data_IF_756018375286
#
_entry.id   IF_756018375286
#
_cell.length_a   1.000
_cell.length_b   1.000
_cell.length_c   1.000
_cell.angle_alpha   90.00
_cell.angle_beta   90.00
_cell.angle_gamma   90.00
#
_symmetry.space_group_name_H-M   'P 1'
#
loop_
_entity.id
_entity.type
_entity.pdbx_description
1 polymer ?
#
# COMPACT_ATOMS: atom_id res chain seq x y z
N UNK A 1 38.86 4.09 14.93
CA UNK A 1 39.11 3.32 16.29
C UNK A 1 38.55 2.02 16.93
N UNK A 2 39.38 1.19 16.14
CA UNK A 2 38.68 -0.49 16.18
C UNK A 2 38.73 -1.08 17.52
N UNK A 3 38.21 -1.31 18.68
CA UNK A 3 38.54 -2.02 19.90
C UNK A 3 38.35 -3.47 19.10
N UNK A 4 39.92 -4.01 19.55
CA UNK A 4 39.98 -5.43 19.66
C UNK A 4 39.88 -6.09 21.30
N UNK A 5 39.24 -7.02 21.43
CA UNK A 5 39.23 -7.32 22.56
C UNK A 5 39.77 -8.62 22.48
N UNK A 6 40.37 -8.76 23.32
CA UNK A 6 41.70 -9.88 23.76
C UNK A 6 41.67 -10.47 25.21
N UNK A 7 41.32 -11.83 25.22
CA UNK A 7 41.74 -12.33 26.48
C UNK A 7 41.53 -13.87 26.50
N UNK A 8 42.31 -14.61 27.19
CA UNK A 8 42.85 -16.09 26.37
C UNK A 8 42.27 -17.04 27.59
N UNK A 9 43.03 -18.06 26.87
CA UNK A 9 42.87 -19.86 27.71
C UNK A 9 42.05 -20.84 28.11
N UNK A 10 42.82 -21.66 27.28
CA UNK A 10 42.40 -23.16 27.36
C UNK A 10 44.01 -23.38 28.80
N UNK A 11 43.27 -24.19 29.60
CA UNK A 11 43.32 -26.15 29.84
C UNK A 11 42.54 -27.11 29.74
N UNK A 12 42.83 -28.11 29.38
CA UNK A 12 42.81 -29.60 29.58
C UNK A 12 41.95 -29.93 30.81
N UNK A 13 40.88 -31.23 30.66
CA UNK A 13 40.70 -32.60 31.34
C UNK A 13 40.32 -32.96 32.59
N UNK A 14 39.31 -33.57 33.02
CA UNK A 14 38.95 -34.01 33.67
C UNK A 14 38.08 -35.15 33.68
N UNK A 15 38.01 -36.57 33.24
CA UNK A 15 37.33 -37.45 33.39
C UNK A 15 36.37 -37.41 34.87
N UNK A 16 35.60 -37.72 34.69
CA UNK A 16 34.52 -38.61 35.88
C UNK A 16 33.34 -38.91 35.04
N UNK A 17 32.95 -40.23 35.70
CA UNK A 17 31.80 -40.99 35.22
C UNK A 17 30.67 -40.51 35.79
N UNK A 18 29.64 -41.12 35.46
CA UNK A 18 28.12 -40.14 36.09
C UNK A 18 27.40 -40.96 35.50
N UNK A 19 26.34 -41.56 36.74
CA UNK A 19 25.72 -42.93 36.48
C UNK A 19 24.51 -42.48 35.19
N UNK A 20 23.74 -43.96 34.80
CA UNK A 20 22.82 -44.03 33.48
C UNK A 20 21.64 -43.23 34.48
N UNK A 21 20.87 -42.32 34.09
CA UNK A 21 19.66 -41.66 34.34
C UNK A 21 18.95 -41.74 33.24
N UNK A 22 17.67 -42.35 33.58
CA UNK A 22 17.02 -43.19 32.15
C UNK A 22 15.88 -41.75 32.37
N UNK A 23 16.06 -40.95 31.04
CA UNK A 23 15.17 -40.02 30.36
C UNK A 23 14.11 -40.13 29.81
N UNK A 24 13.14 -40.04 31.00
CA UNK A 24 11.54 -39.78 30.21
C UNK A 24 11.42 -39.09 28.98
N UNK A 25 11.50 -39.68 28.26
CA UNK A 25 11.22 -38.30 26.94
C UNK A 25 9.46 -38.38 27.12
N UNK A 26 9.41 -37.32 27.78
CA UNK A 26 8.09 -36.21 28.03
C UNK A 26 8.10 -35.89 26.83
N UNK A 27 7.15 -36.72 25.98
CA UNK A 27 6.68 -35.76 24.78
C UNK A 27 6.43 -34.47 24.37
N UNK A 28 7.00 -33.08 24.11
CA UNK A 28 6.40 -31.55 24.75
C UNK A 28 6.13 -31.54 23.64
N UNK A 29 4.19 -31.58 23.56
CA UNK A 29 3.70 -30.88 22.49
C UNK A 29 4.83 -29.70 21.82
N UNK A 30 4.71 -29.90 20.33
CA UNK A 30 5.50 -29.24 19.73
C UNK A 30 5.12 -27.57 19.57
N UNK A 31 5.77 -27.17 20.71
CA UNK A 31 5.30 -25.18 20.82
C UNK A 31 5.16 -24.80 19.27
N UNK A 32 4.30 -24.48 18.69
CA UNK A 32 4.21 -23.90 17.20
C UNK A 32 5.21 -22.54 17.31
N UNK A 33 6.57 -23.04 16.87
CA UNK A 33 7.24 -22.29 15.80
C UNK A 33 6.67 -20.73 16.19
N UNK A 34 6.56 -19.63 17.04
CA UNK A 34 6.68 -18.54 16.14
C UNK A 34 7.15 -18.19 14.80
N UNK A 35 6.47 -18.13 13.60
CA UNK A 35 7.35 -17.98 12.37
C UNK A 35 7.43 -16.38 12.48
N UNK A 36 9.15 -16.79 12.72
CA UNK A 36 10.44 -15.24 12.86
C UNK A 36 9.47 -14.02 12.40
N UNK A 37 10.18 -13.33 13.45
CA UNK A 37 10.17 -11.55 13.07
C UNK A 37 9.25 -11.14 11.14
N UNK A 38 8.24 -10.57 11.58
CA UNK A 38 7.74 -10.15 10.56
C UNK A 38 8.23 -9.16 10.03
N UNK A 39 8.80 -8.43 9.34
CA UNK A 39 8.90 -7.15 8.95
C UNK A 39 7.06 -6.63 9.10
N UNK A 40 6.80 -6.52 10.42
CA UNK A 40 5.61 -5.58 10.39
C UNK A 40 6.15 -4.12 9.63
N UNK A 41 5.44 -4.15 8.94
CA UNK A 41 5.33 -3.32 8.06
C UNK A 41 3.53 -2.97 8.64
N UNK A 42 3.69 -2.15 9.31
CA UNK A 42 1.62 -1.65 10.33
C UNK A 42 1.05 -1.95 9.02
N UNK A 43 0.04 -2.26 8.94
CA UNK A 43 -1.00 -2.41 7.54
C UNK A 43 -1.59 -1.52 7.92
N UNK A 44 -1.89 -0.01 8.25
CA UNK A 44 -2.21 1.14 8.14
C UNK A 44 -3.70 0.78 7.51
N UNK A 45 -4.88 1.10 8.21
CA UNK A 45 -6.06 1.05 7.40
C UNK A 45 -6.02 1.59 5.83
N UNK A 46 -6.85 1.39 5.42
CA UNK A 46 -6.65 2.01 3.95
C UNK A 46 -7.48 3.21 4.00
N UNK A 47 -6.43 4.33 4.02
CA UNK A 47 -6.93 6.23 3.54
C UNK A 47 -8.04 5.95 2.58
N UNK A 48 -9.27 6.58 3.21
CA UNK A 48 -10.26 6.98 1.73
C UNK A 48 -9.83 8.12 1.48
N UNK A 49 -9.08 8.23 0.17
CA UNK A 49 -9.06 9.42 -0.17
C UNK A 49 -9.97 10.74 -0.41
N UNK A 50 -9.21 11.62 -0.08
CA UNK A 50 -10.67 12.93 0.21
C UNK A 50 -10.86 13.30 -1.74
N UNK A 51 -12.01 13.86 -1.56
CA UNK A 51 -12.28 14.09 -2.94
C UNK A 51 -11.53 15.53 -3.14
N UNK A 52 -10.29 15.62 -3.42
CA UNK A 52 -9.60 16.84 -3.50
C UNK A 52 -8.73 16.68 -4.22
N UNK A 53 -8.30 18.27 -5.07
CA UNK A 53 -7.42 18.15 -5.99
C UNK A 53 -6.28 19.30 -5.50
N UNK A 54 -4.92 19.02 -5.95
CA UNK A 54 -4.06 20.17 -5.95
C UNK A 54 -4.16 20.54 -7.48
N UNK A 55 -4.04 21.85 -8.00
CA UNK A 55 -3.28 21.98 -9.26
C UNK A 55 -2.37 23.27 -9.27
N UNK A 56 -1.54 23.07 -10.42
CA UNK A 56 -0.10 24.08 -10.51
C UNK A 56 -0.04 24.24 -11.69
N UNK A 57 0.04 25.60 -12.33
CA UNK A 57 0.49 26.46 -13.04
C UNK A 57 1.26 27.34 -12.97
N UNK A 58 2.26 27.17 -12.49
CA UNK A 58 3.32 27.97 -11.93
C UNK A 58 4.46 28.02 -12.89
N UNK A 59 4.28 26.56 -13.27
CA UNK A 59 5.27 26.43 -14.76
C UNK A 59 4.42 26.66 -16.15
N UNK A 60 3.40 27.38 -16.26
CA UNK A 60 2.90 28.08 -17.46
C UNK A 60 4.02 29.09 -18.02
N UNK A 61 4.35 29.61 -19.06
CA UNK A 61 4.62 30.08 -19.84
C UNK A 61 4.47 31.04 -20.88
N UNK A 62 4.41 32.24 -20.97
CA UNK A 62 3.80 32.79 -22.45
C UNK A 62 5.10 34.44 -22.18
N UNK A 63 5.83 34.22 -23.12
CA UNK A 63 6.92 34.94 -22.95
C UNK A 63 6.89 36.41 -24.32
N UNK A 64 5.37 36.37 -24.43
CA UNK A 64 4.92 37.62 -25.30
C UNK A 64 3.69 38.13 -24.01
N UNK A 65 3.00 37.63 -23.27
CA UNK A 65 2.21 38.34 -22.42
C UNK A 65 2.68 38.81 -21.01
N UNK A 66 3.87 38.83 -20.65
CA UNK A 66 4.09 39.09 -19.46
C UNK A 66 3.64 38.39 -18.10
N UNK A 67 3.15 39.26 -16.98
CA UNK A 67 3.14 37.98 -15.73
C UNK A 67 1.81 37.27 -16.29
N UNK A 68 1.25 36.20 -16.03
CA UNK A 68 0.53 35.55 -15.76
C UNK A 68 -0.29 35.22 -14.77
N UNK A 69 -1.84 35.90 -14.91
CA UNK A 69 -3.10 35.50 -13.79
C UNK A 69 -3.73 34.16 -14.51
N UNK A 70 -4.08 33.53 -13.43
CA UNK A 70 -4.36 32.23 -13.82
C UNK A 70 -6.23 31.84 -13.06
N UNK A 71 -7.09 32.11 -13.83
CA UNK A 71 -8.67 31.61 -12.80
C UNK A 71 -8.87 29.82 -13.36
N UNK A 72 -9.38 28.99 -12.55
CA UNK A 72 -10.17 28.01 -12.29
C UNK A 72 -11.38 27.72 -12.16
N UNK A 73 -11.71 27.46 -12.89
CA UNK A 73 -13.51 26.79 -13.01
C UNK A 73 -13.46 25.47 -12.58
N UNK A 74 -13.98 24.85 -11.62
CA UNK A 74 -13.76 23.03 -10.74
C UNK A 74 -15.02 22.46 -11.60
N UNK A 75 -15.89 23.38 -12.52
CA UNK A 75 -16.97 22.58 -13.01
C UNK A 75 -17.77 22.21 -12.01
N UNK A 76 -17.98 22.51 -10.49
CA UNK A 76 -19.08 22.48 -9.61
C UNK A 76 -19.36 23.41 -9.78
N UNK A 77 -19.35 24.70 -10.25
CA UNK A 77 -19.73 26.43 -10.16
C UNK A 77 -18.57 27.26 -8.83
N UNK A 78 -17.56 26.68 -8.21
CA UNK A 78 -16.13 27.04 -8.28
C UNK A 78 -15.56 27.44 -8.74
N UNK A 79 -14.95 29.34 -8.38
CA UNK A 79 -13.86 29.72 -9.07
C UNK A 79 -12.82 30.01 -8.20
N UNK A 80 -11.29 29.95 -8.80
CA UNK A 80 -10.37 30.24 -7.95
C UNK A 80 -9.23 30.88 -8.39
N UNK A 81 -8.40 31.43 -7.95
CA UNK A 81 -7.58 32.04 -9.06
C UNK A 81 -6.24 31.70 -7.88
N UNK A 82 -5.12 32.34 -8.91
CA UNK A 82 -3.84 32.16 -8.65
C UNK A 82 -3.26 31.06 -9.25
N UNK A 83 -1.23 30.67 -9.21
CA UNK A 83 -0.22 29.77 -10.01
C UNK A 83 -1.28 28.32 -9.30
N UNK A 84 -1.43 28.25 -8.27
CA UNK A 84 -1.48 27.14 -7.61
C UNK A 84 -2.99 27.34 -6.56
N UNK A 85 -3.86 26.03 -6.98
CA UNK A 85 -4.84 25.97 -6.48
C UNK A 85 -5.19 24.68 -5.48
N UNK A 86 -6.02 24.62 -4.39
CA UNK A 86 -6.48 23.48 -4.14
C UNK A 86 -7.75 23.62 -3.71
N UNK A 87 -8.65 22.38 -4.53
CA UNK A 87 -9.96 22.34 -4.05
C UNK A 87 -10.90 21.13 -3.79
N UNK A 88 -12.11 20.97 -2.80
CA UNK A 88 -12.19 19.61 -2.29
C UNK A 88 -13.72 19.57 -2.96
N UNK A 89 -14.48 18.68 -3.78
CA UNK A 89 -15.36 18.45 -4.22
C UNK A 89 -16.50 17.80 -3.36
N UNK A 90 -18.10 18.33 -3.04
CA UNK A 90 -18.71 17.48 -2.33
C UNK A 90 -19.14 15.74 -3.04
N UNK A 91 -19.75 15.59 -4.08
CA UNK A 91 -20.03 14.87 -4.62
C UNK A 91 -19.34 14.19 -5.53
N UNK A 92 -19.09 13.09 -5.70
CA UNK A 92 -18.31 11.97 -6.23
C UNK A 92 -19.01 11.72 -7.81
N UNK A 93 -18.48 12.39 -8.60
CA UNK A 93 -18.73 12.82 -10.50
C UNK A 93 -17.42 13.34 -11.07
N UNK A 94 -17.52 13.42 -12.72
CA UNK A 94 -16.88 13.60 -12.83
C UNK A 94 -16.75 14.72 -13.30
N UNK A 95 -15.81 15.94 -12.89
CA UNK A 95 -15.64 17.36 -13.11
C UNK A 95 -14.70 17.58 -14.48
N UNK A 96 -15.06 18.22 -15.19
CA UNK A 96 -13.81 19.38 -16.15
C UNK A 96 -14.14 20.36 -15.39
N UNK A 97 -12.83 20.53 -15.17
CA UNK A 97 -11.83 22.01 -14.02
C UNK A 97 -11.21 22.43 -15.79
N UNK A 98 -11.89 23.77 -16.19
CA UNK A 98 -11.14 24.61 -16.71
C UNK A 98 -10.32 25.97 -16.51
N UNK A 99 -8.60 25.88 -16.91
CA UNK A 99 -7.58 27.14 -16.84
C UNK A 99 -8.20 27.81 -17.44
N UNK A 100 -8.30 29.24 -17.14
CA UNK A 100 -7.98 30.10 -17.98
C UNK A 100 -6.96 30.90 -17.64
N UNK A 101 -6.27 31.53 -18.90
CA UNK A 101 -5.03 32.37 -18.62
C UNK A 101 -5.84 34.04 -18.86
N UNK A 102 -5.73 35.12 -17.60
CA UNK A 102 -6.22 36.38 -17.87
C UNK A 102 -5.12 37.06 -17.97
N UNK A 103 -5.38 38.26 -18.67
CA UNK A 103 -4.65 39.74 -19.13
C UNK A 103 -4.64 40.30 -17.71
N UNK A 104 -3.75 40.99 -16.41
CA UNK A 104 -4.13 41.79 -15.75
C UNK A 104 -4.36 43.11 -16.39
N UNK A 105 -3.81 43.59 -17.28
CA UNK A 105 -3.95 45.07 -17.18
C UNK A 105 -5.46 45.53 -18.66
N UNK A 106 -5.51 43.99 -18.76
CA UNK A 106 -7.12 44.33 -19.74
C UNK A 106 -8.33 43.40 -19.06
N UNK A 107 -8.20 42.54 -18.51
CA UNK A 107 -8.72 41.61 -17.74
C UNK A 107 -9.56 40.34 -19.04
N UNK A 108 -8.83 40.35 -19.97
CA UNK A 108 -9.37 39.77 -21.00
C UNK A 108 -8.60 38.34 -20.97
N UNK A 109 -9.43 37.39 -21.07
CA UNK A 109 -9.53 36.01 -20.64
C UNK A 109 -8.67 35.35 -22.12
N UNK A 110 -7.55 35.00 -22.19
CA UNK A 110 -6.54 34.72 -23.44
C UNK A 110 -7.05 32.99 -23.79
N UNK A 111 -7.15 32.76 -24.80
CA UNK A 111 -7.49 31.87 -25.15
C UNK A 111 -6.46 30.12 -25.06
N UNK A 112 -6.06 30.09 -23.19
CA UNK A 112 -5.45 28.84 -22.92
C UNK A 112 -6.52 27.60 -22.06
N UNK A 113 -7.40 28.02 -22.78
CA UNK A 113 -8.46 26.49 -22.42
C UNK A 113 -7.88 25.20 -21.90
N UNK A 114 -7.58 24.92 -20.58
CA UNK A 114 -6.86 23.72 -20.36
C UNK A 114 -7.99 23.12 -19.74
N UNK A 115 -8.52 21.87 -20.58
CA UNK A 115 -10.10 21.14 -19.75
C UNK A 115 -9.12 19.83 -18.96
N UNK A 116 -9.01 19.99 -17.67
CA UNK A 116 -8.63 18.81 -16.75
C UNK A 116 -9.70 17.63 -16.48
N UNK A 117 -9.76 16.34 -16.92
CA UNK A 117 -10.72 15.31 -16.42
C UNK A 117 -10.48 15.13 -14.44
N UNK A 118 -11.73 15.54 -13.81
CA UNK A 118 -11.19 14.92 -12.42
C UNK A 118 -12.38 13.67 -12.63
N UNK A 119 -11.73 12.58 -12.08
CA UNK A 119 -12.65 11.18 -12.35
C UNK A 119 -13.00 10.74 -10.56
N UNK A 120 -13.96 11.25 -10.00
CA UNK A 120 -14.48 10.69 -8.71
C UNK A 120 -15.26 9.42 -8.52
N UNK A 121 -15.62 9.49 -9.87
CA UNK A 121 -16.85 8.23 -9.69
C UNK A 121 -16.28 7.44 -9.51
N UNK A 122 -15.18 6.53 -9.63
CA UNK A 122 -14.09 5.21 -9.30
C UNK A 122 -14.15 5.34 -7.55
N UNK A 123 -14.16 4.79 -6.80
CA UNK A 123 -13.67 4.60 -5.20
C UNK A 123 -12.55 3.73 -5.26
N UNK A 124 -11.93 4.67 -4.20
CA UNK A 124 -10.74 3.05 -3.49
C UNK A 124 -11.24 2.38 -2.96
N UNK A 125 -11.32 0.86 -3.45
CA UNK A 125 -11.34 -0.20 -2.30
C UNK A 125 -10.16 -1.43 -2.31
N UNK A 126 -9.94 -1.29 -1.39
CA UNK A 126 -9.23 -2.53 -0.95
C UNK A 126 -9.09 -3.63 -0.18
N UNK A 127 -9.92 -5.07 -0.72
CA UNK A 127 -9.93 -6.05 -0.29
C UNK A 127 -9.94 -7.41 -1.20
N UNK A 128 -10.00 -7.92 -0.54
CA UNK A 128 -9.81 -9.51 -1.18
C UNK A 128 -11.03 -10.38 -0.53
N UNK A 129 -11.46 -11.50 -1.32
CA UNK A 129 -12.31 -12.75 -1.13
C UNK A 129 -11.24 -13.60 -0.73
N UNK A 130 -12.13 -14.70 -0.14
CA UNK A 130 -11.30 -15.85 0.45
C UNK A 130 -12.24 -16.88 1.35
N UNK A 131 -11.84 -18.06 1.18
CA UNK A 131 -12.47 -19.05 2.50
C UNK A 131 -12.02 -18.36 3.39
N UNK A 132 -13.03 -18.84 4.55
CA UNK A 132 -12.30 -17.97 6.29
C UNK A 132 -11.84 -19.42 6.66
N UNK A 133 -12.21 -20.38 6.13
CA UNK A 133 -11.97 -21.46 6.90
C UNK A 133 -11.68 -22.53 5.85
N UNK A 134 -10.44 -23.60 6.10
CA UNK A 134 -10.27 -24.55 4.97
C UNK A 134 -9.36 -25.86 5.83
N UNK A 135 -8.85 -26.72 5.38
CA UNK A 135 -8.28 -27.59 5.83
C UNK A 135 -6.53 -27.90 5.14
N UNK A 136 -5.58 -28.50 5.60
CA UNK A 136 -4.50 -28.48 5.26
C UNK A 136 -4.26 -29.20 3.67
N UNK A 137 -3.45 -28.68 3.20
CA UNK A 137 -3.18 -28.86 1.66
C UNK A 137 -4.73 -28.64 0.85
N UNK A 138 -5.25 -28.07 0.92
CA UNK A 138 -6.74 -27.83 0.55
C UNK A 138 -6.34 -26.27 -0.43
N UNK A 139 -6.36 -26.13 -1.36
CA UNK A 139 -6.04 -25.15 -2.41
C UNK A 139 -7.27 -23.80 -1.94
N UNK A 140 -6.58 -22.74 -1.71
CA UNK A 140 -7.24 -21.25 -1.37
C UNK A 140 -7.01 -20.10 -2.20
N UNK A 141 -8.21 -20.02 -3.06
CA UNK A 141 -8.47 -18.82 -4.04
C UNK A 141 -8.05 -17.76 -3.31
N UNK A 142 -7.28 -16.73 -3.87
CA UNK A 142 -7.77 -15.32 -2.83
C UNK A 142 -8.03 -14.55 -4.17
N UNK A 143 -8.75 -13.47 -4.10
CA UNK A 143 -9.28 -13.02 -5.25
C UNK A 143 -9.36 -11.57 -4.62
N UNK A 144 -8.46 -10.63 -5.27
CA UNK A 144 -8.37 -9.00 -5.53
C UNK A 144 -9.00 -7.84 -6.44
N UNK A 145 -9.39 -8.74 -7.48
CA UNK A 145 -9.73 -8.51 -8.97
C UNK A 145 -10.80 -7.09 -8.61
N UNK A 146 -11.48 -6.85 -7.42
CA UNK A 146 -12.28 -5.89 -7.21
C UNK A 146 -11.32 -4.61 -6.60
N UNK A 147 -10.36 -4.98 -6.22
CA UNK A 147 -9.28 -3.75 -5.33
C UNK A 147 -8.93 -2.65 -6.17
N UNK A 148 -8.88 -2.00 -6.46
CA UNK A 148 -8.77 -0.50 -7.00
C UNK A 148 -8.17 0.35 -6.10
N UNK A 149 -6.92 1.25 -6.87
CA UNK A 149 -6.83 2.91 -6.34
C UNK A 149 -6.74 3.60 -7.41
N UNK A 150 -7.84 4.24 -7.96
CA UNK A 150 -7.87 5.22 -8.74
C UNK A 150 -7.07 6.45 -8.96
N UNK A 151 -6.69 7.08 -8.20
CA UNK A 151 -5.78 7.99 -7.79
C UNK A 151 -4.01 7.59 -8.29
N UNK A 152 -4.05 6.26 -8.27
CA UNK A 152 -2.61 5.51 -8.18
C UNK A 152 -2.12 4.94 -9.49
N UNK A 153 -1.22 4.94 -10.07
CA UNK A 153 -0.83 3.86 -11.43
C UNK A 153 0.20 2.97 -11.54
N UNK A 154 0.24 1.87 -12.14
CA UNK A 154 1.21 0.73 -12.38
C UNK A 154 0.91 0.34 -10.77
N UNK A 155 -0.45 -0.28 -10.28
CA UNK A 155 -0.60 -0.81 -9.49
C UNK A 155 -0.11 -2.30 -9.21
N UNK A 156 0.34 -2.90 -8.79
CA UNK A 156 0.69 -4.59 -8.35
C UNK A 156 0.07 -5.15 -6.84
N UNK A 157 -0.72 -6.48 -7.42
CA UNK A 157 -0.89 -6.67 -5.92
C UNK A 157 0.57 -8.04 -5.41
N UNK A 158 0.73 -7.90 -4.04
CA UNK A 158 1.36 -8.76 -3.57
C UNK A 158 0.71 -9.43 -2.14
N UNK A 159 1.08 -10.85 -2.19
CA UNK A 159 0.23 -11.55 -1.30
C UNK A 159 1.42 -11.75 -0.06
N UNK A 160 1.25 -11.64 1.24
CA UNK A 160 1.47 -11.92 2.30
C UNK A 160 0.43 -13.22 3.14
N UNK A 161 1.41 -14.72 2.83
CA UNK A 161 0.62 -16.03 3.44
C UNK A 161 0.59 -16.17 4.98
N UNK A 162 1.41 -15.43 5.56
CA UNK A 162 1.83 -15.81 6.96
C UNK A 162 2.29 -16.88 7.48
N UNK A 163 2.59 -17.71 6.48
CA UNK A 163 3.47 -19.22 6.27
C UNK A 163 4.69 -19.32 5.56
N UNK A 164 5.01 -18.15 5.57
CA UNK A 164 6.63 -17.82 4.55
C UNK A 164 6.42 -17.79 3.34
N UNK A 165 5.35 -18.20 2.54
CA UNK A 165 5.29 -17.98 1.54
C UNK A 165 4.44 -16.35 0.73
N UNK A 166 4.72 -16.28 -0.47
CA UNK A 166 4.30 -14.97 -0.55
C UNK A 166 3.74 -15.03 -2.13
N UNK A 167 2.94 -14.10 -3.08
CA UNK A 167 2.23 -14.16 -4.01
C UNK A 167 2.12 -12.93 -4.55
N UNK A 168 1.90 -12.76 -5.93
CA UNK A 168 1.74 -11.50 -6.90
C UNK A 168 0.26 -11.52 -8.01
N UNK A 169 -0.29 -10.69 -7.93
CA UNK A 169 -1.54 -10.58 -8.83
C UNK A 169 -2.94 -10.62 -8.68
N UNK A 170 -3.48 -10.35 -9.67
CA UNK A 170 -4.86 -9.94 -8.53
C UNK A 170 -5.58 -11.02 -8.51
N UNK A 171 -5.03 -12.29 -9.07
CA UNK A 171 -5.69 -13.74 -8.36
C UNK A 171 -4.45 -14.71 -7.99
N UNK A 172 -5.21 -15.54 -6.97
CA UNK A 172 -3.78 -16.20 -6.89
C UNK A 172 -4.34 -17.59 -5.72
N UNK A 173 -3.62 -18.73 -6.02
CA UNK A 173 -3.99 -19.70 -5.17
C UNK A 173 -3.10 -19.98 -3.70
N UNK A 174 -3.44 -20.43 -2.63
CA UNK A 174 -2.02 -20.69 -1.87
C UNK A 174 -2.52 -22.46 -1.15
N UNK A 175 -1.91 -22.92 -0.30
CA UNK A 175 -2.30 -23.94 0.26
C UNK A 175 -1.61 -24.34 1.36
N UNK A 176 -2.25 -23.87 2.42
CA UNK A 176 -1.20 -23.89 3.82
C UNK A 176 -0.78 -25.45 4.44
N UNK A 177 0.37 -25.64 4.72
CA UNK A 177 0.84 -27.07 5.21
C UNK A 177 0.93 -27.14 6.09
N UNK A 178 -0.04 -26.76 7.69
CA UNK A 178 0.29 -26.70 8.83
C UNK A 178 -1.32 -26.16 9.05
N UNK A 179 -1.79 -26.28 10.44
CA UNK A 179 -3.29 -26.03 10.70
C UNK A 179 -2.70 -24.89 11.36
N UNK A 180 -3.66 -23.89 12.25
CA UNK A 180 -3.37 -22.48 12.34
C UNK A 180 -4.21 -21.55 11.69
N UNK A 181 -4.25 -20.59 12.38
CA UNK A 181 -5.24 -19.37 11.43
C UNK A 181 -3.92 -18.23 11.26
N UNK A 182 -4.10 -17.86 10.25
CA UNK A 182 -3.66 -17.22 8.95
C UNK A 182 -3.62 -15.49 8.90
N UNK A 183 -3.22 -14.78 9.25
CA UNK A 183 -3.93 -13.37 8.91
C UNK A 183 -3.43 -13.06 7.69
N UNK A 184 -3.64 -13.51 6.72
CA UNK A 184 -3.34 -13.20 5.38
C UNK A 184 -3.41 -11.68 4.97
N UNK A 185 -2.34 -11.33 4.51
CA UNK A 185 -2.29 -9.84 4.10
C UNK A 185 -2.06 -9.69 2.50
N UNK A 186 -2.55 -8.68 2.17
CA UNK A 186 -2.99 -7.98 0.63
C UNK A 186 -2.50 -6.61 0.53
N UNK A 187 -1.68 -6.55 -0.25
CA UNK A 187 -1.26 -5.20 -0.44
C UNK A 187 -0.96 -4.47 -1.56
N UNK A 188 -1.54 -3.41 -2.23
CA UNK A 188 -1.42 -2.65 -3.03
C UNK A 188 -0.26 -1.52 -3.51
N UNK A 189 0.75 -1.71 -4.50
CA UNK A 189 1.86 -1.83 -4.63
C UNK A 189 2.48 -0.49 -5.76
N UNK A 190 2.34 0.55 -5.66
CA UNK A 190 2.65 1.01 -7.03
C UNK A 190 4.16 1.16 -7.75
N UNK A 191 4.75 0.99 -8.82
CA UNK A 191 5.81 1.20 -9.42
C UNK A 191 5.86 1.98 -10.52
N UNK A 192 6.76 2.85 -10.39
CA UNK A 192 7.36 3.94 -11.36
C UNK A 192 6.97 5.19 -10.76
N UNK A 193 7.30 6.79 -11.89
CA UNK A 193 7.14 7.87 -11.20
C UNK A 193 5.70 8.19 -11.35
N UNK A 194 5.11 9.17 -10.41
CA UNK A 194 3.82 8.75 -10.16
C UNK A 194 3.00 8.00 -8.83
N UNK A 195 4.15 7.21 -8.50
CA UNK A 195 3.43 6.15 -7.46
C UNK A 195 2.92 7.00 -6.18
N UNK A 196 1.96 5.82 -6.02
CA UNK A 196 1.26 6.55 -4.78
C UNK A 196 2.03 6.18 -3.39
N UNK A 197 2.29 7.66 -2.53
CA UNK A 197 3.47 7.46 -1.32
C UNK A 197 2.87 6.22 -0.49
N UNK A 198 0.84 6.09 -0.26
CA UNK A 198 1.17 4.99 0.65
C UNK A 198 0.79 4.05 -0.06
N UNK A 199 1.53 2.65 0.48
CA UNK A 199 1.12 1.45 0.23
C UNK A 199 -0.24 0.91 1.20
N UNK A 200 -1.18 0.74 0.28
CA UNK A 200 -2.20 0.01 0.88
C UNK A 200 -2.32 -1.17 1.38
N UNK A 201 -2.95 -1.84 2.54
CA UNK A 201 -2.67 -3.37 2.43
C UNK A 201 -4.27 -3.05 3.59
N UNK A 202 -4.69 -4.20 3.36
CA UNK A 202 -5.57 -4.79 4.21
C UNK A 202 -5.66 -6.48 4.19
N UNK A 203 -5.77 -7.46 5.54
CA UNK A 203 -5.78 -8.31 6.22
C UNK A 203 -6.86 -9.09 6.61
N UNK A 204 -6.94 -10.42 6.30
CA UNK A 204 -8.13 -11.00 6.62
C UNK A 204 -7.56 -12.76 7.10
N UNK A 205 -8.15 -12.72 8.33
CA UNK A 205 -7.82 -14.58 8.75
C UNK A 205 -7.92 -15.60 8.14
N UNK A 206 -7.66 -16.73 7.68
CA UNK A 206 -7.90 -17.89 7.13
C UNK A 206 -7.55 -18.75 8.12
N UNK A 207 -8.68 -19.60 8.55
CA UNK A 207 -8.67 -20.76 9.69
C UNK A 207 -8.41 -21.90 8.96
N UNK A 208 -7.09 -22.77 9.39
CA UNK A 208 -6.80 -23.95 9.19
C UNK A 208 -6.73 -24.98 9.75
N UNK A 209 -7.95 -25.73 9.50
CA UNK A 209 -7.81 -27.21 10.39
C UNK A 209 -7.30 -27.87 9.81
N UNK A 210 -6.86 -29.23 10.60
CA UNK A 210 -6.21 -30.37 10.19
C UNK A 210 -6.86 -31.32 8.98
#
# INVERSE_FOLDING_TARGET
MLLRVFCPGRPLLLLLLAPLLLLLLLTRPAAAQQAGDTTSVACPPPRVPRLCVELDASRAVDPAAGPLLFRWDMGDGTQLTGATVAHCYAERRRYTVRLDVVDEASGEVREAEKLLDVDFTKQTVVNFRAADTVRVGQPVAFDAADSQLPACQNMVVIWDFRDGATGTGPKTEHRFRRPGRYAVRMALRANGPGACPDSHCVSRTVVVLP
#
